data_IF_854365997422
#
_entry.id   IF_854365997422
#
_cell.length_a   1.000
_cell.length_b   1.000
_cell.length_c   1.000
_cell.angle_alpha   90.00
_cell.angle_beta   90.00
_cell.angle_gamma   90.00
#
_symmetry.space_group_name_H-M   'P 1'
#
loop_
_entity.id
_entity.type
_entity.pdbx_description
1 polymer ?
#
# COMPACT_ATOMS: atom_id res chain seq x y z
N UNK A 1 -1.30 11.41 -3.02
CA UNK A 1 -2.19 10.79 -1.97
C UNK A 1 -3.75 11.40 -2.55
N UNK A 2 -4.00 12.80 -2.67
CA UNK A 2 -5.19 13.46 -2.74
C UNK A 2 -5.81 12.94 -4.06
N UNK A 3 -5.40 12.74 -4.66
CA UNK A 3 -6.29 11.98 -6.21
C UNK A 3 -6.17 10.29 -6.43
N UNK A 4 -4.96 10.27 -5.73
CA UNK A 4 -5.11 8.48 -5.82
C UNK A 4 -6.01 7.79 -4.26
N UNK A 5 -6.19 8.62 -3.28
CA UNK A 5 -6.91 8.13 -2.32
C UNK A 5 -8.33 8.19 -2.46
N UNK A 6 -9.09 9.19 -2.90
CA UNK A 6 -10.12 9.05 -3.54
C UNK A 6 -10.46 7.92 -4.13
N UNK A 7 -9.67 7.91 -5.66
CA UNK A 7 -9.52 7.03 -6.90
C UNK A 7 -9.50 5.24 -5.96
N UNK A 8 -8.68 5.13 -5.01
CA UNK A 8 -8.80 3.75 -4.41
C UNK A 8 -10.19 3.39 -3.70
N UNK A 9 -10.64 4.68 -3.09
CA UNK A 9 -11.93 4.68 -2.17
C UNK A 9 -12.62 4.26 -3.80
N UNK A 10 -13.23 5.03 -4.41
CA UNK A 10 -13.88 4.16 -6.10
C UNK A 10 -13.53 2.88 -6.24
N UNK A 11 -12.69 2.75 -6.32
CA UNK A 11 -12.15 1.01 -6.84
C UNK A 11 -12.29 -0.10 -5.60
N UNK A 12 -12.50 0.42 -4.29
CA UNK A 12 -12.86 -0.60 -3.18
C UNK A 12 -14.45 -0.40 -3.17
N UNK A 13 -14.82 0.48 -3.37
CA UNK A 13 -16.39 0.69 -3.87
C UNK A 13 -16.73 -0.03 -4.89
N UNK A 14 -16.35 -0.16 -6.37
CA UNK A 14 -16.70 -1.04 -7.25
C UNK A 14 -16.82 -2.33 -6.99
N UNK A 15 -15.87 -2.75 -5.74
CA UNK A 15 -15.64 -4.60 -5.73
C UNK A 15 -16.79 -4.52 -4.75
N UNK A 16 -17.31 -4.05 -3.97
CA UNK A 16 -18.20 -3.87 -3.06
C UNK A 16 -19.58 -2.99 -3.12
N UNK A 17 -19.80 -3.39 -4.85
CA UNK A 17 -21.20 -2.49 -5.11
C UNK A 17 -22.31 -3.13 -4.80
N UNK A 18 -22.25 -4.06 -4.16
CA UNK A 18 -23.78 -4.63 -3.57
C UNK A 18 -23.83 -4.59 -2.06
N UNK A 19 -22.86 -3.80 -1.87
CA UNK A 19 -22.80 -3.46 -0.22
C UNK A 19 -23.77 -1.93 -1.03
N UNK A 20 -24.79 -1.51 0.35
CA UNK A 20 -25.29 0.18 -0.05
C UNK A 20 -24.45 0.89 1.40
N UNK A 21 -23.05 0.94 0.97
CA UNK A 21 -22.15 1.75 1.75
C UNK A 21 -22.08 3.07 1.35
N UNK A 22 -21.94 4.68 2.26
CA UNK A 22 -21.76 5.82 1.78
C UNK A 22 -20.20 5.93 0.94
N UNK A 23 -20.40 6.28 0.09
CA UNK A 23 -18.78 6.58 -0.69
C UNK A 23 -17.67 7.32 0.76
N UNK A 24 -18.24 8.15 1.81
CA UNK A 24 -17.40 8.09 2.77
C UNK A 24 -16.50 7.25 3.88
N UNK A 25 -17.89 6.14 3.46
CA UNK A 25 -17.00 4.98 4.67
C UNK A 25 -16.00 4.23 4.25
N UNK A 26 -15.52 4.66 2.51
CA UNK A 26 -14.45 4.26 1.39
C UNK A 26 -13.70 5.02 1.23
N UNK A 27 -13.74 6.19 1.89
CA UNK A 27 -12.61 7.20 1.67
C UNK A 27 -12.29 7.39 2.82
N UNK A 28 -12.39 7.03 4.30
CA UNK A 28 -11.90 7.02 5.48
C UNK A 28 -11.06 5.69 5.40
N UNK A 29 -11.94 4.63 5.10
CA UNK A 29 -11.19 3.64 5.26
C UNK A 29 -9.37 3.26 4.38
N UNK A 30 -10.05 4.04 3.16
CA UNK A 30 -8.64 4.39 1.90
C UNK A 30 -7.68 5.26 2.74
N UNK A 31 -8.44 6.10 3.35
CA UNK A 31 -7.29 7.07 4.21
C UNK A 31 -6.62 6.23 5.27
N UNK A 32 -6.72 5.79 6.09
CA UNK A 32 -6.67 4.89 7.31
C UNK A 32 -5.40 3.72 6.80
N UNK A 33 -5.62 2.82 6.04
CA UNK A 33 -4.57 2.12 5.53
C UNK A 33 -3.42 2.76 5.16
N UNK A 34 -4.16 3.63 4.07
CA UNK A 34 -2.32 5.01 3.58
C UNK A 34 -1.44 5.42 4.65
N UNK A 35 -2.68 6.26 5.93
CA UNK A 35 -1.71 6.33 7.09
C UNK A 35 -0.61 5.83 7.22
N UNK A 36 -1.41 4.18 8.19
CA UNK A 36 -1.07 3.18 8.08
C UNK A 36 0.80 2.59 7.12
N UNK A 37 0.10 3.02 6.06
CA UNK A 37 0.99 2.36 5.27
C UNK A 37 2.49 3.58 5.21
N UNK A 38 2.09 4.62 5.30
CA UNK A 38 2.83 5.59 5.54
C UNK A 38 3.37 5.76 6.72
N UNK A 39 2.85 5.57 8.17
CA UNK A 39 4.12 4.96 9.30
C UNK A 39 5.13 3.98 8.73
N UNK A 40 4.67 2.78 8.22
CA UNK A 40 5.33 1.91 7.97
C UNK A 40 6.47 2.30 6.93
N UNK A 41 6.13 2.92 6.06
CA UNK A 41 7.10 3.80 5.42
C UNK A 41 8.23 4.19 5.91
N UNK A 42 7.83 5.54 6.56
CA UNK A 42 8.69 6.28 7.19
C UNK A 42 9.61 5.57 8.34
N UNK A 43 9.61 4.37 8.63
CA UNK A 43 9.94 3.41 9.86
C UNK A 43 11.12 2.53 8.62
N UNK A 44 10.98 2.30 7.46
CA UNK A 44 11.79 2.13 6.53
C UNK A 44 12.83 2.93 5.86
N UNK A 45 11.76 4.06 5.47
CA UNK A 45 13.63 5.32 5.48
C UNK A 45 14.43 5.32 6.05
N UNK A 46 13.52 5.70 7.54
CA UNK A 46 14.77 5.81 8.72
C UNK A 46 16.03 4.85 8.62
N UNK A 47 15.46 3.33 8.55
CA UNK A 47 16.15 2.48 8.51
C UNK A 47 17.10 2.49 7.26
N UNK A 48 16.76 2.77 5.94
CA UNK A 48 17.80 2.80 5.23
C UNK A 48 18.91 3.87 5.14
N UNK A 49 18.12 5.13 5.69
CA UNK A 49 19.15 6.27 6.03
C UNK A 49 19.92 5.78 7.10
N UNK A 50 19.39 5.20 8.25
CA UNK A 50 20.67 5.06 9.12
C UNK A 50 21.62 4.29 8.86
N UNK A 51 21.16 3.02 7.64
CA UNK A 51 22.09 2.04 6.85
C UNK A 51 23.53 2.91 6.31
N UNK A 52 22.83 4.28 5.68
CA UNK A 52 23.65 4.99 5.35
C UNK A 52 24.51 5.85 6.17
N UNK A 53 24.12 6.88 7.14
CA UNK A 53 24.96 7.20 8.10
C UNK A 53 25.75 6.55 8.94
N UNK A 54 25.58 5.54 9.05
CA UNK A 54 26.29 4.53 9.66
C UNK A 54 27.51 3.69 8.89
N UNK A 55 27.24 2.88 7.79
CA UNK A 55 28.55 3.36 6.99
C UNK A 55 28.26 1.63 7.01
N UNK A 56 27.22 0.87 7.25
CA UNK A 56 27.46 -0.55 7.81
C UNK A 56 27.32 -0.96 6.38
N UNK A 57 28.49 -2.43 6.88
CA UNK A 57 29.17 -3.28 5.37
C UNK A 57 27.71 -4.25 4.82
N UNK A 58 27.61 -4.16 3.65
CA UNK A 58 26.91 -5.13 3.11
C UNK A 58 27.03 -6.54 3.36
N UNK A 59 26.20 -7.13 4.16
CA UNK A 59 26.17 -8.85 4.05
C UNK A 59 27.16 -8.85 5.74
N UNK A 60 27.06 -7.60 6.46
CA UNK A 60 27.30 -7.35 7.73
C UNK A 60 25.69 -8.13 8.65
N UNK A 61 25.87 -8.65 10.29
CA UNK A 61 24.52 -9.47 10.85
C UNK A 61 23.80 -8.15 11.42
N UNK A 62 24.27 -6.90 11.03
CA UNK A 62 23.00 -5.96 11.03
C UNK A 62 22.02 -5.80 9.81
N UNK A 63 22.64 -5.90 8.75
CA UNK A 63 21.89 -6.07 7.68
C UNK A 63 21.12 -7.09 7.34
N UNK A 64 21.02 -8.11 7.96
CA UNK A 64 20.25 -9.33 7.44
C UNK A 64 19.17 -9.16 8.47
N UNK A 65 19.37 -8.53 10.00
CA UNK A 65 18.68 -8.01 11.33
C UNK A 65 17.24 -6.98 10.05
N UNK A 66 17.65 -5.85 9.88
CA UNK A 66 17.00 -5.00 9.01
C UNK A 66 15.81 -5.40 7.71
N UNK A 67 16.74 -5.91 7.06
CA UNK A 67 16.23 -6.72 5.71
C UNK A 67 14.85 -7.96 6.49
N UNK A 68 15.29 -8.47 7.67
CA UNK A 68 13.94 -9.21 8.32
C UNK A 68 12.83 -8.70 8.77
N UNK A 69 13.17 -7.24 9.35
CA UNK A 69 12.69 -6.32 9.70
C UNK A 69 11.37 -5.78 8.87
N UNK A 70 12.58 -5.22 7.95
CA UNK A 70 11.76 -4.64 6.40
C UNK A 70 10.57 -5.81 5.83
N UNK A 71 10.82 -6.61 5.61
CA UNK A 71 10.41 -8.25 4.97
C UNK A 71 9.03 -8.35 6.25
N UNK A 72 8.90 -8.31 7.54
CA UNK A 72 8.30 -8.91 8.42
C UNK A 72 7.16 -7.34 8.36
N UNK A 73 7.16 -6.41 8.34
CA UNK A 73 7.02 -4.79 7.96
C UNK A 73 5.70 -4.70 7.07
N UNK A 74 6.48 -5.54 5.31
CA UNK A 74 5.52 -5.49 4.11
C UNK A 74 4.43 -6.38 4.60
N UNK A 75 5.01 -7.61 4.87
CA UNK A 75 4.38 -9.07 5.41
C UNK A 75 2.75 -8.83 6.68
N UNK A 76 2.84 -7.52 7.36
CA UNK A 76 2.38 -7.68 8.10
C UNK A 76 1.23 -6.46 7.75
N UNK A 77 1.76 -5.65 6.80
CA UNK A 77 0.96 -4.86 6.34
C UNK A 77 0.06 -5.54 5.43
N UNK A 78 0.47 -6.38 4.84
CA UNK A 78 -0.35 -7.37 3.73
C UNK A 78 -1.29 -8.07 4.73
N UNK A 79 -1.38 -8.71 5.53
CA UNK A 79 -2.01 -9.02 6.96
C UNK A 79 -3.44 -8.16 7.15
N UNK A 80 -2.77 -6.91 7.64
CA UNK A 80 -3.44 -5.98 8.43
C UNK A 80 -4.54 -5.58 7.33
N UNK A 81 -4.08 -5.16 5.96
CA UNK A 81 -5.25 -5.15 5.14
C UNK A 81 -6.63 -6.40 4.72
N UNK A 82 -5.77 -7.44 4.83
CA UNK A 82 -7.25 -8.28 4.33
C UNK A 82 -7.86 -8.46 5.66
N UNK A 83 -7.32 -8.47 6.90
CA UNK A 83 -8.50 -8.46 8.40
C UNK A 83 -9.19 -7.44 8.03
N UNK A 84 -8.25 -5.90 7.98
CA UNK A 84 -9.15 -4.87 8.13
C UNK A 84 -10.60 -5.05 6.50
N UNK A 85 -10.18 -5.34 5.65
CA UNK A 85 -11.48 -5.79 4.71
C UNK A 85 -11.83 -6.46 5.30
N UNK A 86 -11.93 -7.69 5.21
CA UNK A 86 -12.95 -8.37 6.25
C UNK A 86 -13.93 -8.23 7.49
N UNK A 87 -13.25 -6.99 8.14
CA UNK A 87 -14.13 -6.52 9.35
C UNK A 87 -14.80 -4.99 8.71
N UNK A 88 -14.27 -4.63 8.16
CA UNK A 88 -14.89 -3.63 7.69
C UNK A 88 -16.40 -3.81 6.48
N UNK A 89 -15.96 -5.43 5.92
CA UNK A 89 -16.75 -5.07 4.49
C UNK A 89 -17.66 -6.65 5.10
N UNK A 90 -17.48 -7.59 6.64
CA UNK A 90 -18.31 -8.88 6.83
C UNK A 90 -17.75 -9.59 5.80
N UNK A 91 -17.26 -9.49 4.75
CA UNK A 91 -16.88 -11.07 3.61
C UNK A 91 -16.40 -12.08 4.33
N UNK A 92 -16.47 -12.96 3.65
CA UNK A 92 -15.70 -14.39 3.87
C UNK A 92 -14.09 -14.48 3.28
N UNK A 93 -13.61 -15.23 4.45
CA UNK A 93 -12.08 -14.77 4.29
C UNK A 93 -11.40 -14.85 2.75
N UNK A 94 -12.38 -16.02 1.96
CA UNK A 94 -11.65 -15.83 0.47
C UNK A 94 -12.36 -14.76 -0.09
N UNK A 95 -13.22 -14.96 -0.12
CA UNK A 95 -13.94 -13.44 -0.85
C UNK A 95 -13.03 -12.03 -0.40
N UNK A 96 -12.92 -11.77 0.83
CA UNK A 96 -12.13 -10.95 1.22
C UNK A 96 -10.09 -10.83 0.67
N UNK A 97 -9.33 -12.35 0.65
CA UNK A 97 -8.38 -12.16 -0.30
C UNK A 97 -8.80 -12.31 -1.54
N UNK A 98 -9.25 -12.52 -2.17
CA UNK A 98 -9.30 -12.50 -3.71
C UNK A 98 -9.79 -11.17 -4.27
N UNK A 99 -10.82 -10.27 -3.66
CA UNK A 99 -11.24 -8.92 -3.79
C UNK A 99 -9.60 -8.34 -3.37
N UNK A 100 -9.22 -9.04 -1.74
CA UNK A 100 -7.62 -7.29 -1.87
C UNK A 100 -6.76 -7.53 -2.99
N UNK A 101 -6.71 -9.00 -3.95
CA UNK A 101 -5.80 -9.23 -4.46
C UNK A 101 -6.29 -8.46 -6.17
N UNK A 102 -7.51 -8.32 -6.07
CA UNK A 102 -8.25 -7.31 -7.06
C UNK A 102 -8.05 -5.68 -6.61
N UNK A 103 -8.29 -5.46 -6.17
CA UNK A 103 -7.78 -4.09 -5.57
C UNK A 103 -6.57 -3.51 -5.53
N UNK A 104 -5.59 -4.05 -5.29
CA UNK A 104 -4.62 -4.44 -5.34
C UNK A 104 -3.90 -4.20 -6.91
N UNK A 105 -4.38 -4.80 -7.68
CA UNK A 105 -4.23 -4.89 -9.20
C UNK A 105 -5.01 -3.92 -10.01
N UNK A 106 -5.77 -3.38 -9.82
CA UNK A 106 -6.22 -2.25 -10.38
C UNK A 106 -5.62 -0.54 -9.70
N UNK A 107 -5.33 -0.81 -8.25
CA UNK A 107 -4.53 0.24 -8.06
C UNK A 107 -2.81 0.45 -8.75
N UNK A 108 -2.56 -0.95 -9.02
CA UNK A 108 -1.44 -0.68 -9.20
C UNK A 108 -1.40 -0.34 -11.21
N UNK A 109 -2.20 -0.64 -11.74
CA UNK A 109 -2.70 0.10 -13.24
C UNK A 109 -3.01 1.39 -13.06
N UNK A 110 -4.02 1.74 -12.03
CA UNK A 110 -3.75 3.45 -11.61
C UNK A 110 -2.53 4.33 -11.23
N UNK A 111 -1.63 3.25 -10.65
CA UNK A 111 -0.08 4.03 -10.34
C UNK A 111 0.76 4.08 -11.85
N UNK A 112 0.47 2.86 -12.48
CA UNK A 112 1.38 3.28 -13.47
C UNK A 112 0.45 4.10 -14.49
N UNK A 113 -0.80 4.19 -14.99
CA UNK A 113 -1.56 4.94 -15.62
C UNK A 113 -0.79 6.70 -15.32
N UNK A 114 -0.98 6.74 -13.74
CA UNK A 114 -0.48 8.20 -13.46
C UNK A 114 1.11 8.39 -13.67
N UNK A 115 1.96 7.59 -13.68
CA UNK A 115 2.81 7.88 -13.37
C UNK A 115 3.63 7.99 -14.89
N UNK A 116 3.22 7.10 -15.69
CA UNK A 116 3.51 7.11 -17.12
C UNK A 116 3.63 8.34 -18.19
N UNK A 117 3.02 9.40 -17.60
CA UNK A 117 2.85 10.79 -18.29
C UNK A 117 3.76 11.47 -18.12
N UNK A 118 4.53 11.12 -16.26
CA UNK A 118 5.52 12.30 -15.79
C UNK A 118 6.91 10.96 -16.52
N UNK A 119 7.40 10.53 -16.87
CA UNK A 119 8.23 9.29 -16.87
C UNK A 119 8.35 9.55 -18.85
N UNK A 120 7.16 9.70 -19.08
CA UNK A 120 7.09 10.36 -20.48
C UNK A 120 7.71 11.45 -21.05
N UNK A 121 7.76 12.80 -20.25
CA UNK A 121 7.92 14.19 -20.48
C UNK A 121 9.35 13.82 -19.94
N UNK A 122 9.99 13.25 -19.13
CA UNK A 122 11.06 13.33 -18.68
C UNK A 122 12.20 12.40 -19.52
N UNK A 123 11.58 10.94 -19.85
CA UNK A 123 12.29 10.77 -21.09
C UNK A 123 12.75 11.86 -22.81
N UNK A 124 11.74 12.33 -22.77
CA UNK A 124 11.60 13.55 -24.22
C UNK A 124 12.81 14.42 -23.50
N UNK A 125 12.69 15.10 -22.53
CA UNK A 125 13.45 15.96 -22.45
C UNK A 125 15.36 15.32 -22.24
N UNK A 126 15.48 14.33 -22.47
CA UNK A 126 16.62 13.99 -21.90
C UNK A 126 17.21 13.46 -23.45
#
# INVERSE_FOLDING_TARGET
>A
MFVLVPLFALITRWFHKKRKGYYVEYLIFSLHIHSVWFVLLSFSIITTWAYSFFGIQEGSFFDYLVSGIQILERSLFMIYFIIYLKKVFENSWWKSILKTFGILFFYLITLLAVISPYLYIMYKDS
#
